data_IF_596262922935
#
_entry.id   IF_596262922935
#
_cell.length_a   1.000
_cell.length_b   1.000
_cell.length_c   1.000
_cell.angle_alpha   90.00
_cell.angle_beta   90.00
_cell.angle_gamma   90.00
#
_symmetry.space_group_name_H-M   'P 1'
#
loop_
_entity.id
_entity.type
_entity.pdbx_description
1 polymer ?
#
# COMPACT_ATOMS: atom_id res chain seq x y z
N UNK A 1 -21.63 -5.86 -8.88
CA UNK A 1 -21.35 -6.09 -7.62
C UNK A 1 -19.74 -5.94 -7.47
N UNK A 2 -19.03 -4.52 -6.64
CA UNK A 2 -17.82 -4.08 -6.23
C UNK A 2 -17.50 -5.39 -5.38
N UNK A 3 -16.32 -5.83 -5.24
CA UNK A 3 -15.40 -6.66 -4.78
C UNK A 3 -14.91 -6.23 -3.19
N UNK A 4 -15.02 -6.71 -2.26
CA UNK A 4 -14.69 -6.52 -1.08
C UNK A 4 -13.52 -5.98 -0.72
N UNK A 5 -12.42 -6.01 -2.15
CA UNK A 5 -11.35 -4.92 -2.10
C UNK A 5 -11.68 -3.58 -2.69
N UNK A 6 -13.02 -3.49 -3.32
CA UNK A 6 -12.83 -2.47 -4.43
C UNK A 6 -13.13 -1.08 -3.32
N UNK A 7 -13.09 -0.66 -2.13
CA UNK A 7 -13.74 0.44 -1.43
C UNK A 7 -12.25 0.34 -0.36
N UNK A 8 -11.10 1.31 -0.80
CA UNK A 8 -10.05 1.67 0.22
C UNK A 8 -10.39 2.69 1.17
N UNK A 9 -10.47 1.70 2.55
CA UNK A 9 -10.78 2.55 3.69
C UNK A 9 -11.11 4.20 3.17
N UNK A 10 -12.23 4.99 3.72
CA UNK A 10 -12.74 6.15 3.54
C UNK A 10 -11.61 6.86 4.68
N UNK A 11 -11.86 8.38 4.02
CA UNK A 11 -11.19 9.25 4.85
C UNK A 11 -9.45 9.98 3.79
N UNK A 12 -8.75 9.95 4.88
CA UNK A 12 -7.31 10.99 4.73
C UNK A 12 -6.48 9.71 3.20
N UNK A 13 -6.53 8.48 4.05
CA UNK A 13 -5.25 7.54 3.45
C UNK A 13 -6.08 6.86 1.79
N UNK A 14 -7.27 7.30 1.77
CA UNK A 14 -8.45 6.73 0.42
C UNK A 14 -8.30 7.50 -0.51
N UNK A 15 -8.23 8.94 -0.21
CA UNK A 15 -8.07 9.88 -0.88
C UNK A 15 -6.65 10.06 -1.46
N UNK A 16 -5.95 10.23 -0.53
CA UNK A 16 -4.08 9.60 -0.92
C UNK A 16 -3.48 8.51 -1.76
N UNK A 17 -4.50 7.66 -1.83
CA UNK A 17 -3.96 6.39 -2.51
C UNK A 17 -5.20 6.55 -3.60
N UNK A 18 -6.33 7.06 -4.09
CA UNK A 18 -6.75 7.49 -5.41
C UNK A 18 -5.84 8.59 -5.79
N UNK A 19 -5.23 9.21 -5.28
CA UNK A 19 -4.11 10.45 -6.14
C UNK A 19 -2.80 9.60 -6.46
N UNK A 20 -2.65 9.25 -5.98
CA UNK A 20 -1.52 7.96 -6.42
C UNK A 20 -1.57 7.13 -7.26
N UNK A 21 -2.52 6.62 -7.29
CA UNK A 21 -2.82 5.42 -8.29
C UNK A 21 -3.30 6.39 -9.88
N UNK A 22 -3.68 7.54 -9.79
CA UNK A 22 -3.73 8.68 -10.90
C UNK A 22 -2.32 8.98 -11.20
N UNK A 23 -1.46 9.28 -10.20
CA UNK A 23 -0.21 9.83 -10.59
C UNK A 23 0.77 8.31 -11.18
N UNK A 24 0.51 7.25 -10.81
CA UNK A 24 0.98 5.96 -11.18
C UNK A 24 0.40 5.96 -12.63
N UNK A 25 -0.75 5.99 -12.83
CA UNK A 25 -1.91 5.88 -14.19
C UNK A 25 -0.79 6.94 -15.47
N UNK A 26 -0.23 8.22 -15.28
CA UNK A 26 0.11 9.27 -15.68
C UNK A 26 1.32 8.58 -16.31
N UNK A 27 2.32 8.12 -15.45
CA UNK A 27 3.65 7.10 -15.72
C UNK A 27 3.44 5.77 -16.67
N UNK A 28 1.96 5.83 -16.81
CA UNK A 28 2.03 4.15 -17.96
C UNK A 28 2.64 3.45 -17.07
N UNK A 29 2.10 2.90 -15.73
CA UNK A 29 2.81 1.43 -14.73
C UNK A 29 1.82 0.67 -15.30
N UNK A 30 2.43 -0.63 -16.01
CA UNK A 30 1.39 -1.91 -16.28
C UNK A 30 0.36 -2.41 -15.11
N UNK A 31 -0.90 -2.10 -15.79
CA UNK A 31 -1.85 -2.74 -14.60
C UNK A 31 -1.67 -3.51 -13.36
N UNK A 32 -1.11 -4.69 -13.94
CA UNK A 32 -0.38 -5.74 -12.82
C UNK A 32 0.33 -5.03 -11.52
N UNK A 33 1.67 -3.92 -12.36
CA UNK A 33 2.37 -3.16 -11.18
C UNK A 33 1.18 -2.54 -10.25
N UNK A 34 0.48 -1.73 -10.93
CA UNK A 34 -0.63 -0.75 -9.91
C UNK A 34 -1.39 -2.05 -8.98
N UNK A 35 -2.12 -2.57 -9.43
CA UNK A 35 -2.43 -3.69 -8.33
C UNK A 35 -1.28 -4.23 -7.24
N UNK A 36 0.12 -4.61 -7.66
CA UNK A 36 0.37 -5.36 -6.71
C UNK A 36 1.10 -4.56 -5.60
N UNK A 37 1.17 -2.79 -6.52
CA UNK A 37 1.70 -1.56 -5.31
C UNK A 37 0.13 -0.98 -4.09
N UNK A 38 -1.14 -1.15 -5.15
CA UNK A 38 -2.22 -0.75 -3.95
C UNK A 38 -2.03 -1.91 -3.21
N UNK A 39 -1.93 -3.47 -3.69
CA UNK A 39 -3.07 -4.23 -2.64
C UNK A 39 -1.60 -4.36 -1.39
N UNK A 40 -0.43 -4.00 -1.66
CA UNK A 40 0.62 -3.62 -0.26
C UNK A 40 0.13 -2.83 0.05
N UNK A 41 -0.26 -1.62 -0.22
CA UNK A 41 -0.91 -0.31 1.05
C UNK A 41 -2.04 -0.69 1.26
N UNK A 42 -2.71 -1.18 0.76
CA UNK A 42 -4.36 -1.75 1.01
C UNK A 42 -4.08 -3.20 2.23
N UNK A 43 -3.22 -3.95 2.68
CA UNK A 43 -2.62 -4.68 3.44
C UNK A 43 -2.18 -3.98 4.48
N UNK A 44 -0.67 -2.98 4.26
CA UNK A 44 -0.58 -1.92 5.60
C UNK A 44 -1.52 -1.82 6.22
N UNK A 45 -2.58 -0.83 5.43
CA UNK A 45 -3.53 -0.10 6.02
C UNK A 45 -4.78 -1.13 6.98
N UNK A 46 -4.81 -1.98 6.27
CA UNK A 46 -5.78 -3.26 7.44
C UNK A 46 -4.84 -3.66 8.81
N UNK A 47 -3.50 -3.96 8.14
CA UNK A 47 -2.69 -4.17 8.96
C UNK A 47 -2.48 -2.96 10.63
N UNK A 48 -2.49 -1.90 10.13
CA UNK A 48 -2.19 -0.82 10.94
C UNK A 48 -3.33 -0.79 12.06
N UNK A 49 -4.59 -1.00 11.61
CA UNK A 49 -5.73 -0.56 11.92
C UNK A 49 -6.60 0.76 11.80
N UNK A 50 -5.86 1.15 11.11
CA UNK A 50 -6.37 3.17 11.04
C UNK A 50 -6.42 3.76 10.03
N UNK A 51 -6.80 4.52 10.09
CA UNK A 51 -6.95 5.14 8.18
C UNK A 51 -6.50 6.36 7.88
N UNK A 52 -5.31 7.09 8.74
CA UNK A 52 -5.09 8.24 8.86
C UNK A 52 -3.56 8.08 8.56
N UNK A 53 -2.74 8.47 8.17
CA UNK A 53 -1.25 8.42 7.83
C UNK A 53 -0.46 8.93 8.69
N UNK A 54 -0.93 9.00 10.17
CA UNK A 54 -0.22 8.86 11.16
C UNK A 54 -0.21 7.56 11.63
N UNK A 55 -0.90 6.65 11.63
CA UNK A 55 -0.76 5.70 11.52
C UNK A 55 0.12 4.51 11.23
N UNK A 56 0.54 5.15 9.93
CA UNK A 56 1.62 4.35 8.93
C UNK A 56 3.07 4.43 9.38
N UNK A 57 3.59 4.73 10.45
CA UNK A 57 4.54 5.02 10.86
C UNK A 57 5.83 3.83 10.69
N UNK A 58 6.88 4.37 10.93
CA UNK A 58 7.84 3.21 10.77
C UNK A 58 8.02 1.62 11.31
N UNK A 59 7.14 1.95 12.71
CA UNK A 59 7.10 0.56 13.80
C UNK A 59 6.28 -0.26 12.84
N UNK A 60 5.27 0.50 12.69
CA UNK A 60 4.12 -0.33 11.97
C UNK A 60 4.18 -1.28 10.91
N UNK A 61 5.13 -0.46 9.75
CA UNK A 61 5.93 -0.94 8.37
C UNK A 61 6.47 -1.70 8.97
N UNK A 62 7.20 -2.18 10.00
CA UNK A 62 8.32 -2.81 10.26
C UNK A 62 7.70 -4.74 10.77
N UNK A 63 6.39 -4.25 12.30
CA UNK A 63 5.93 -4.96 12.14
C UNK A 63 4.89 -6.01 11.10
N UNK A 64 4.29 -4.73 10.28
CA UNK A 64 3.66 -5.26 9.07
C UNK A 64 4.55 -6.36 8.04
N UNK A 65 5.95 -5.74 7.69
CA UNK A 65 6.67 -6.64 7.05
C UNK A 65 6.99 -8.24 7.69
N UNK A 66 7.61 -7.90 9.38
CA UNK A 66 7.65 -8.97 10.12
C UNK A 66 6.35 -10.09 9.64
N UNK A 67 5.23 -9.61 10.38
CA UNK A 67 4.09 -10.36 10.40
C UNK A 67 4.30 -11.62 8.41
N UNK A 68 4.57 -10.45 7.33
CA UNK A 68 4.57 -11.23 6.12
C UNK A 68 5.40 -11.75 5.70
N UNK A 69 6.51 -11.91 6.43
CA UNK A 69 7.80 -12.86 6.73
C UNK A 69 7.76 -13.96 7.36
N UNK A 70 6.70 -14.57 8.25
CA UNK A 70 6.55 -15.31 9.00
C UNK A 70 5.88 -16.42 7.79
N UNK A 71 4.98 -15.45 6.93
CA UNK A 71 3.63 -16.37 6.19
C UNK A 71 4.41 -16.38 4.58
N UNK A 72 5.12 -15.65 3.91
CA UNK A 72 5.04 -15.92 2.69
C UNK A 72 6.83 -15.63 2.11
N UNK A 73 6.99 -15.95 1.26
CA UNK A 73 8.93 -16.20 0.66
C UNK A 73 9.22 -14.75 0.71
N UNK A 74 10.53 -14.56 0.92
CA UNK A 74 11.51 -13.14 0.63
C UNK A 74 11.00 -12.39 -0.68
N UNK A 75 10.80 -13.12 -1.90
CA UNK A 75 10.59 -12.34 -3.11
C UNK A 75 8.63 -11.62 -2.38
N UNK A 76 8.43 -12.43 -2.25
CA UNK A 76 6.65 -11.59 -1.49
C UNK A 76 7.36 -10.35 -1.11
N UNK A 77 7.44 -10.74 0.27
CA UNK A 77 7.98 -9.48 1.26
C UNK A 77 8.47 -8.31 0.23
N UNK A 78 9.79 -8.93 -0.52
CA UNK A 78 10.64 -7.75 -1.17
C UNK A 78 9.32 -6.79 -2.26
N UNK A 79 8.58 -7.48 -2.29
CA UNK A 79 7.57 -6.77 -3.51
C UNK A 79 6.63 -5.93 -2.72
N UNK A 80 6.37 -5.94 -1.79
CA UNK A 80 5.72 -5.28 -0.32
C UNK A 80 6.42 -4.79 -0.20
N UNK A 81 7.25 -4.67 0.33
CA UNK A 81 8.73 -3.11 0.90
C UNK A 81 8.50 -2.23 -0.14
N UNK A 82 8.88 -2.89 -1.75
CA UNK A 82 9.09 -1.91 -2.71
C UNK A 82 7.75 -1.05 -2.93
N UNK A 83 7.29 -1.98 -3.07
CA UNK A 83 5.58 -0.84 -2.93
C UNK A 83 5.46 0.00 -2.17
N UNK A 84 5.91 -0.44 -1.06
CA UNK A 84 5.55 0.74 0.07
C UNK A 84 6.60 1.92 -0.09
N UNK A 85 7.57 1.49 -0.04
CA UNK A 85 9.03 2.87 -0.57
C UNK A 85 8.37 3.74 -1.16
N UNK A 86 8.05 2.96 -2.61
CA UNK A 86 6.96 3.93 -3.51
C UNK A 86 6.12 5.08 -3.50
N UNK A 87 4.90 4.29 -2.14
CA UNK A 87 4.06 5.25 -1.89
C UNK A 87 4.99 6.05 -0.75
N UNK A 88 5.63 6.34 -0.17
CA UNK A 88 6.03 7.27 0.69
C UNK A 88 7.52 8.28 -0.18
N UNK A 89 7.83 7.86 -1.15
CA UNK A 89 8.38 8.14 -1.64
C UNK A 89 7.94 8.86 -2.55
N UNK A 90 6.49 9.48 -2.72
CA UNK A 90 5.56 10.17 -3.75
C UNK A 90 5.29 10.66 -3.10
N UNK A 91 5.11 10.30 -1.51
CA UNK A 91 4.14 11.31 -0.73
C UNK A 91 5.02 12.75 -0.23
N UNK A 92 6.21 12.58 0.17
CA UNK A 92 7.52 13.23 0.35
C UNK A 92 7.92 14.43 -1.25
N UNK A 93 7.52 14.15 -2.71
CA UNK A 93 8.22 14.47 -3.70
C UNK A 93 7.25 15.54 -4.27
#
# INVERSE_FOLDING_TARGET
MASPGDRPYEGELGALRASWVRSMRARNLAPKTLRAYTDSLDQLVAHAGGTTLAALDRATVQDFLGALAERYKPATVSVRFRALQQWFGWLIA
#
